data_IF_581810112723
#
_entry.id   IF_581810112723
#
_cell.length_a   1.000
_cell.length_b   1.000
_cell.length_c   1.000
_cell.angle_alpha   90.00
_cell.angle_beta   90.00
_cell.angle_gamma   90.00
#
_symmetry.space_group_name_H-M   'P 1'
#
loop_
_entity.id
_entity.type
_entity.pdbx_description
1 polymer ?
#
# COMPACT_ATOMS: atom_id res chain seq x y z
N UNK A 1 -71.36 -8.14 13.11
CA UNK A 1 -70.23 -7.23 13.22
C UNK A 1 -69.37 -7.45 14.56
N UNK A 2 -68.33 -8.06 14.03
CA UNK A 2 -66.33 -7.48 14.82
C UNK A 2 -66.04 -8.54 14.03
N UNK A 3 -64.78 -7.92 13.82
CA UNK A 3 -63.45 -8.18 12.68
C UNK A 3 -62.36 -8.47 13.33
N UNK A 4 -61.96 -9.64 13.80
CA UNK A 4 -60.74 -10.04 14.32
C UNK A 4 -59.81 -9.20 13.30
N UNK A 5 -58.70 -8.21 13.61
CA UNK A 5 -57.71 -7.60 13.07
C UNK A 5 -56.85 -8.83 13.31
N UNK A 6 -56.18 -9.59 11.81
CA UNK A 6 -54.45 -10.32 12.47
C UNK A 6 -53.98 -9.71 12.44
N UNK A 7 -52.69 -10.24 13.49
CA UNK A 7 -51.17 -9.75 13.41
C UNK A 7 -50.71 -10.68 12.39
N UNK A 8 -49.98 -9.90 11.45
CA UNK A 8 -49.00 -11.22 10.60
C UNK A 8 -48.22 -9.69 10.02
N UNK A 9 -47.00 -10.30 10.12
CA UNK A 9 -45.85 -9.73 9.18
C UNK A 9 -44.60 -8.67 9.43
N UNK A 10 -43.65 -8.40 10.57
CA UNK A 10 -42.90 -8.00 10.74
C UNK A 10 -41.40 -8.95 10.91
N UNK A 11 -41.50 -10.16 10.31
CA UNK A 11 -40.19 -10.92 10.31
C UNK A 11 -39.39 -11.27 9.43
N UNK A 12 -39.64 -10.81 7.56
CA UNK A 12 -39.30 -11.81 6.14
C UNK A 12 -38.40 -10.93 5.78
N UNK A 13 -38.01 -9.36 6.29
CA UNK A 13 -36.94 -8.78 5.38
C UNK A 13 -35.35 -8.60 6.05
N UNK A 14 -35.09 -9.44 7.14
CA UNK A 14 -34.02 -9.35 7.55
C UNK A 14 -32.59 -10.63 7.47
N UNK A 15 -33.67 -11.92 7.14
CA UNK A 15 -33.26 -13.04 6.97
C UNK A 15 -32.55 -13.32 5.42
N UNK A 16 -32.77 -12.66 4.68
CA UNK A 16 -32.19 -12.80 2.72
C UNK A 16 -30.61 -12.13 3.14
N UNK A 17 -30.66 -10.88 3.28
CA UNK A 17 -29.48 -10.29 3.29
C UNK A 17 -28.09 -10.82 4.32
N UNK A 18 -28.37 -11.10 5.52
CA UNK A 18 -27.62 -12.04 6.06
C UNK A 18 -26.65 -13.55 5.60
N UNK A 19 -27.67 -14.18 5.40
CA UNK A 19 -27.31 -15.40 4.63
C UNK A 19 -26.05 -15.40 2.80
N UNK A 20 -27.01 -14.13 2.68
CA UNK A 20 -25.78 -13.69 1.43
C UNK A 20 -24.57 -13.59 1.90
N UNK A 21 -24.72 -12.68 3.03
CA UNK A 21 -23.60 -12.03 3.31
C UNK A 21 -22.27 -13.37 3.80
N UNK A 22 -23.10 -13.79 5.00
CA UNK A 22 -22.31 -15.46 5.05
C UNK A 22 -21.82 -16.21 4.19
N UNK A 23 -22.85 -16.39 2.85
CA UNK A 23 -22.27 -17.17 1.77
C UNK A 23 -21.17 -16.33 0.67
N UNK A 24 -21.22 -15.41 0.70
CA UNK A 24 -19.96 -14.64 -0.46
C UNK A 24 -19.01 -14.68 0.96
N UNK A 25 -18.84 -14.07 1.85
CA UNK A 25 -18.33 -14.46 2.83
C UNK A 25 -16.79 -15.68 2.80
N UNK A 26 -18.12 -16.81 3.48
CA UNK A 26 -17.27 -18.11 2.95
C UNK A 26 -16.98 -18.51 1.50
N UNK A 27 -17.28 -18.09 0.88
CA UNK A 27 -16.44 -18.19 -0.30
C UNK A 27 -15.37 -17.34 -0.96
N UNK A 28 -15.73 -16.15 -0.55
CA UNK A 28 -13.95 -15.50 -0.18
C UNK A 28 -13.11 -15.88 0.39
N UNK A 29 -13.01 -16.34 1.41
CA UNK A 29 -12.04 -17.08 2.38
C UNK A 29 -11.21 -18.57 1.92
N UNK A 30 -11.88 -19.12 0.71
CA UNK A 30 -11.59 -20.17 0.26
C UNK A 30 -10.50 -20.17 -0.47
N UNK A 31 -9.51 -21.12 -1.16
CA UNK A 31 -8.50 -20.98 -1.70
C UNK A 31 -8.84 -20.34 -3.34
N UNK A 32 -7.92 -19.60 -3.45
CA UNK A 32 -8.16 -19.33 -4.73
C UNK A 32 -7.16 -20.21 -5.76
N UNK A 33 -7.59 -19.81 -6.74
CA UNK A 33 -7.44 -20.77 -8.69
C UNK A 33 -6.09 -20.36 -8.76
N UNK A 34 -5.33 -21.40 -9.24
CA UNK A 34 -4.37 -20.34 -10.13
C UNK A 34 -4.18 -19.69 -10.90
N UNK A 35 -5.59 -20.01 -11.68
CA UNK A 35 -5.89 -18.77 -12.59
C UNK A 35 -5.82 -17.49 -12.30
N UNK A 36 -6.73 -17.07 -10.77
CA UNK A 36 -6.50 -16.39 -10.40
C UNK A 36 -5.07 -15.27 -10.06
N UNK A 37 -4.62 -15.96 -9.70
CA UNK A 37 -2.95 -15.61 -9.31
C UNK A 37 -2.32 -15.57 -10.36
N UNK A 38 -2.18 -15.97 -11.54
CA UNK A 38 -2.11 -16.00 -12.94
C UNK A 38 -2.33 -14.73 -13.27
N UNK A 39 -3.24 -14.38 -13.35
CA UNK A 39 -4.12 -13.07 -13.86
C UNK A 39 -3.48 -11.94 -13.08
N UNK A 40 -3.93 -11.87 -11.53
CA UNK A 40 -3.30 -10.77 -10.85
C UNK A 40 -1.62 -10.85 -11.27
N UNK A 41 -0.73 -11.74 -11.31
CA UNK A 41 0.94 -11.57 -11.47
C UNK A 41 0.88 -11.08 -13.17
N UNK A 42 -0.18 -11.19 -14.33
CA UNK A 42 0.22 -10.77 -14.98
C UNK A 42 -0.17 -8.98 -15.06
N UNK A 43 -1.50 -8.98 -14.46
CA UNK A 43 -1.54 -7.37 -14.59
C UNK A 43 -0.80 -6.39 -13.28
N UNK A 44 -0.09 -7.08 -12.67
CA UNK A 44 0.69 -6.55 -11.95
C UNK A 44 2.18 -6.43 -12.71
N UNK A 45 2.47 -7.50 -13.49
CA UNK A 45 3.48 -7.34 -14.01
C UNK A 45 2.87 -5.96 -15.50
N UNK A 46 1.95 -6.21 -15.68
CA UNK A 46 1.67 -5.43 -17.19
C UNK A 46 1.77 -3.98 -16.31
N UNK A 47 1.86 -4.13 -15.61
CA UNK A 47 2.01 -2.34 -14.89
C UNK A 47 3.06 -1.82 -14.85
N UNK A 48 3.94 -2.75 -14.57
CA UNK A 48 5.25 -1.87 -14.15
C UNK A 48 6.09 -2.18 -15.84
N UNK A 49 5.71 -3.19 -16.72
CA UNK A 49 6.38 -2.81 -17.53
C UNK A 49 5.88 -1.95 -18.78
N UNK A 50 4.28 -1.31 -18.85
CA UNK A 50 3.70 -0.15 -19.15
C UNK A 50 4.24 1.22 -18.99
N UNK A 51 5.01 0.96 -17.46
CA UNK A 51 5.37 2.26 -17.05
C UNK A 51 6.59 2.44 -17.44
N UNK A 52 7.54 1.69 -17.68
CA UNK A 52 8.53 1.43 -17.85
C UNK A 52 9.22 1.90 -19.58
N UNK A 53 7.94 1.42 -20.24
CA UNK A 53 8.33 1.54 -21.71
C UNK A 53 7.53 2.87 -21.90
N UNK A 54 7.31 3.47 -21.34
CA UNK A 54 6.37 5.06 -21.58
C UNK A 54 7.22 6.15 -21.54
N UNK A 55 8.28 6.03 -21.12
CA UNK A 55 9.14 7.46 -21.72
C UNK A 55 10.96 7.19 -20.87
N UNK A 56 11.29 7.50 -20.50
CA UNK A 56 12.76 7.92 -20.50
C UNK A 56 13.18 7.59 -18.89
N UNK A 57 11.66 8.52 -18.33
CA UNK A 57 11.87 8.65 -16.96
C UNK A 57 11.05 7.77 -15.94
N UNK A 58 10.35 6.82 -17.18
CA UNK A 58 8.87 6.38 -16.95
C UNK A 58 8.22 7.14 -15.80
N UNK A 59 7.81 8.01 -16.02
CA UNK A 59 6.91 8.96 -15.27
C UNK A 59 7.05 9.37 -13.63
N UNK A 60 8.26 9.10 -13.53
CA UNK A 60 8.30 9.65 -12.03
C UNK A 60 8.72 11.03 -11.67
N UNK A 61 7.77 10.89 -10.59
CA UNK A 61 7.47 12.32 -9.95
C UNK A 61 8.59 12.53 -8.45
N UNK A 62 10.01 11.76 -7.91
CA UNK A 62 10.68 11.62 -7.29
C UNK A 62 11.98 12.04 -7.58
N UNK A 63 12.20 12.45 -9.31
CA UNK A 63 13.22 13.33 -9.44
C UNK A 63 14.14 14.54 -9.03
N UNK A 64 13.84 15.12 -8.30
CA UNK A 64 14.30 15.99 -7.38
C UNK A 64 14.87 15.50 -5.82
N UNK A 65 14.58 14.20 -5.55
CA UNK A 65 14.55 13.50 -4.06
C UNK A 65 16.38 12.72 -4.74
N UNK A 66 15.94 12.45 -6.05
CA UNK A 66 17.27 11.65 -7.13
C UNK A 66 18.60 12.94 -7.19
N UNK A 67 18.09 14.08 -7.75
CA UNK A 67 18.82 15.47 -7.61
C UNK A 67 19.81 15.11 -6.30
N UNK A 68 19.00 15.49 -5.27
CA UNK A 68 19.59 15.65 -4.28
C UNK A 68 20.26 14.82 -3.59
N UNK A 69 20.14 13.16 -3.90
CA UNK A 69 21.14 12.52 -3.76
C UNK A 69 22.04 12.49 -4.59
N UNK A 70 21.99 12.62 -5.41
CA UNK A 70 23.59 13.00 -6.32
C UNK A 70 24.04 14.19 -6.11
N UNK A 71 23.33 15.24 -5.74
CA UNK A 71 24.79 16.07 -5.19
C UNK A 71 25.26 15.83 -3.61
N UNK A 72 24.38 15.09 -2.96
CA UNK A 72 25.13 14.86 -1.63
C UNK A 72 26.34 13.78 -2.13
N UNK A 73 25.83 12.91 -2.90
CA UNK A 73 27.33 12.15 -3.42
C UNK A 73 28.48 12.68 -4.13
N UNK A 74 28.11 13.92 -4.25
CA UNK A 74 29.22 14.52 -5.48
C UNK A 74 29.90 15.72 -3.91
N UNK A 75 29.43 15.30 -3.38
CA UNK A 75 30.15 15.69 -1.85
C UNK A 75 29.34 17.52 -1.41
N UNK A 76 27.90 17.93 -2.26
CA UNK A 76 27.56 19.23 -2.35
C UNK A 76 26.56 19.09 -1.08
N UNK A 77 26.02 19.76 -0.84
CA UNK A 77 24.97 20.55 0.09
C UNK A 77 23.16 19.58 -1.00
N UNK A 78 22.55 18.92 -0.34
CA UNK A 78 21.62 18.31 -0.97
C UNK A 78 20.59 19.65 -0.88
N UNK A 79 20.40 20.80 -0.11
CA UNK A 79 19.80 21.89 0.41
C UNK A 79 20.39 23.10 -0.59
N UNK A 80 21.42 22.79 -1.67
CA UNK A 80 21.37 23.45 -2.38
C UNK A 80 20.40 24.34 -3.63
N UNK A 81 19.62 22.80 -3.64
CA UNK A 81 18.18 23.28 -4.71
C UNK A 81 17.27 23.92 -3.41
N UNK A 82 16.68 24.73 -4.16
CA UNK A 82 15.84 25.78 -3.11
C UNK A 82 14.44 24.96 -3.22
N UNK A 83 14.03 23.93 -3.88
CA UNK A 83 13.24 23.18 -4.03
C UNK A 83 13.04 21.79 -3.52
N UNK A 84 13.85 21.24 -3.03
CA UNK A 84 14.35 20.03 -1.91
C UNK A 84 13.99 20.53 -0.57
N UNK A 85 12.80 20.64 -0.73
CA UNK A 85 12.11 20.82 1.15
C UNK A 85 11.62 19.31 2.03
N UNK A 86 12.42 18.23 1.41
CA UNK A 86 12.55 16.81 2.23
C UNK A 86 13.74 17.15 3.57
N UNK A 87 13.26 16.10 4.50
CA UNK A 87 14.18 15.55 5.23
C UNK A 87 14.96 15.12 5.32
N UNK A 88 16.61 15.18 5.53
CA UNK A 88 17.55 14.38 5.49
C UNK A 88 17.76 12.64 4.61
N UNK A 89 16.78 11.73 5.52
CA UNK A 89 16.63 10.50 5.64
C UNK A 89 15.97 10.23 4.26
N UNK A 90 15.21 11.25 3.15
CA UNK A 90 15.07 11.04 2.17
C UNK A 90 15.70 11.05 0.86
N UNK A 91 17.34 11.80 1.30
CA UNK A 91 18.26 11.47 0.65
C UNK A 91 18.91 10.08 0.49
N UNK A 92 18.87 9.93 1.63
CA UNK A 92 19.28 8.23 1.83
C UNK A 92 18.83 7.20 1.48
N UNK A 93 17.23 7.60 1.30
CA UNK A 93 16.05 6.48 0.63
C UNK A 93 16.81 6.72 -0.97
N UNK A 94 16.82 8.08 -1.34
CA UNK A 94 17.21 7.68 -3.04
C UNK A 94 18.58 7.60 -3.37
N UNK A 95 19.32 7.27 -2.84
CA UNK A 95 20.73 6.52 -2.81
C UNK A 95 20.71 5.20 -4.06
N UNK A 96 19.80 4.33 -3.48
CA UNK A 96 19.52 2.84 -4.79
C UNK A 96 19.29 3.78 -6.20
N UNK A 97 18.57 4.77 -6.01
CA UNK A 97 17.98 5.40 -7.18
C UNK A 97 18.86 6.00 -8.70
N UNK A 98 19.60 6.68 -7.18
CA UNK A 98 20.82 7.85 -7.66
C UNK A 98 22.14 6.97 -8.18
N UNK A 99 22.57 5.79 -7.93
CA UNK A 99 23.47 4.96 -8.07
C UNK A 99 23.15 4.18 -9.49
N UNK A 100 21.58 3.65 -9.76
CA UNK A 100 21.49 3.43 -10.73
C UNK A 100 21.26 3.96 -11.99
N UNK A 101 21.53 3.34 -13.46
CA UNK A 101 21.62 3.56 -14.35
C UNK A 101 19.73 3.75 -14.91
N UNK A 102 19.68 4.69 -15.73
CA UNK A 102 18.06 5.01 -15.58
C UNK A 102 17.21 3.60 -16.58
N UNK A 103 18.53 3.27 -17.56
CA UNK A 103 17.05 1.88 -18.13
C UNK A 103 16.44 0.86 -17.02
N UNK A 104 17.44 0.84 -15.80
CA UNK A 104 17.12 -0.34 -15.31
C UNK A 104 15.99 0.40 -14.24
N UNK A 105 16.46 1.98 -13.64
CA UNK A 105 15.63 2.38 -12.79
C UNK A 105 14.01 2.81 -13.09
N UNK A 106 13.83 2.91 -14.96
CA UNK A 106 12.57 2.65 -15.25
C UNK A 106 11.70 1.49 -14.71
N UNK A 107 12.09 0.68 -14.62
CA UNK A 107 11.48 -0.94 -14.40
C UNK A 107 11.52 -1.36 -12.41
N UNK A 108 12.74 -1.02 -11.96
CA UNK A 108 12.87 -1.01 -10.82
C UNK A 108 11.87 -0.19 -10.06
N UNK A 109 11.91 0.82 -10.09
CA UNK A 109 10.63 2.01 -9.18
C UNK A 109 9.83 1.43 -9.17
N UNK A 110 8.98 1.22 -10.51
CA UNK A 110 7.52 0.94 -10.57
C UNK A 110 6.93 -0.60 -10.03
N UNK A 111 8.19 -1.70 -10.12
CA UNK A 111 8.42 -2.71 -9.49
C UNK A 111 8.20 -2.76 -7.74
N UNK A 112 9.25 -2.09 -7.53
CA UNK A 112 9.17 -1.89 -5.77
C UNK A 112 8.31 -1.07 -5.37
N UNK A 113 7.42 0.08 -6.37
CA UNK A 113 6.11 0.90 -5.06
C UNK A 113 5.49 -0.40 -5.39
N UNK A 114 4.98 -1.17 -6.87
CA UNK A 114 3.92 -3.22 -6.86
C UNK A 114 4.16 -3.86 -5.65
N UNK A 115 5.86 -3.77 -5.58
CA UNK A 115 5.98 -4.75 -4.33
C UNK A 115 5.48 -3.98 -3.16
N UNK A 116 5.96 -2.93 -2.65
CA UNK A 116 5.65 -2.55 -1.81
C UNK A 116 3.82 -2.16 -1.16
N UNK A 117 3.44 -1.34 -2.35
CA UNK A 117 1.62 -2.28 -2.26
C UNK A 117 1.34 -3.53 -1.86
N UNK A 118 2.07 -4.55 -2.47
CA UNK A 118 1.21 -5.92 -2.21
C UNK A 118 1.50 -6.42 -0.82
N UNK A 119 3.01 -6.00 -0.32
CA UNK A 119 3.45 -6.27 1.30
C UNK A 119 2.23 -5.36 2.20
N UNK A 120 2.01 -4.23 1.88
CA UNK A 120 1.02 -3.29 2.58
C UNK A 120 -0.47 -4.19 2.35
N UNK A 121 -1.03 -4.70 1.51
CA UNK A 121 -1.76 -5.74 1.41
C UNK A 121 -1.72 -6.78 2.03
N UNK A 122 -0.85 -7.42 2.09
CA UNK A 122 -0.54 -8.78 2.70
C UNK A 122 -0.70 -8.34 4.61
N UNK A 123 0.14 -7.14 4.35
CA UNK A 123 0.16 -6.92 6.06
C UNK A 123 -1.59 -6.57 6.23
N UNK A 124 -2.40 -5.83 5.95
CA UNK A 124 -3.92 -5.79 6.21
C UNK A 124 -4.73 -6.92 6.14
N UNK A 125 -4.19 -8.19 5.23
CA UNK A 125 -4.69 -9.12 5.18
C UNK A 125 -4.86 -9.98 6.45
N UNK A 126 -3.29 -10.13 7.84
CA UNK A 126 -2.80 -10.49 8.36
C UNK A 126 -3.30 -9.88 9.78
N UNK A 127 -3.34 -8.54 9.91
CA UNK A 127 -4.49 -7.81 10.61
C UNK A 127 -5.64 -8.42 11.11
N UNK A 128 -6.57 -8.71 9.41
CA UNK A 128 -7.68 -9.22 9.63
C UNK A 128 -7.77 -10.79 9.30
N UNK A 129 -6.77 -11.78 9.95
CA UNK A 129 -6.39 -12.89 9.56
C UNK A 129 -7.41 -13.63 8.50
N UNK A 130 -7.13 -13.12 7.35
CA UNK A 130 -7.23 -13.55 6.06
C UNK A 130 -6.31 -14.17 5.47
N UNK A 131 -6.59 -15.52 4.96
CA UNK A 131 -5.28 -15.81 4.68
C UNK A 131 -4.72 -15.75 3.28
N UNK A 132 -3.66 -15.61 3.31
CA UNK A 132 -3.00 -15.05 1.93
C UNK A 132 -3.48 -15.80 0.50
N UNK A 133 -4.30 -17.30 0.57
CA UNK A 133 -4.23 -18.03 -0.53
C UNK A 133 -5.98 -17.99 -0.87
N UNK A 134 -6.56 -17.00 -0.09
CA UNK A 134 -7.59 -16.72 -0.30
C UNK A 134 -8.42 -16.06 -1.47
N UNK A 135 -9.18 -16.40 -2.05
CA UNK A 135 -9.56 -16.02 -3.03
C UNK A 135 -9.89 -14.39 -2.56
N UNK A 136 -10.03 -13.64 -1.69
CA UNK A 136 -10.78 -12.47 -0.93
C UNK A 136 -9.02 -11.49 -1.30
N UNK A 137 -7.67 -12.53 -1.01
CA UNK A 137 -6.63 -11.92 -0.97
C UNK A 137 -6.20 -11.80 -2.55
N UNK A 138 -6.06 -12.58 -3.29
CA UNK A 138 -5.90 -12.77 -5.07
C UNK A 138 -6.99 -11.53 -5.83
N UNK A 139 -8.36 -11.79 -5.66
CA UNK A 139 -9.46 -10.78 -5.94
C UNK A 139 -9.15 -9.18 -6.07
N UNK A 140 -9.29 -9.46 -4.57
CA UNK A 140 -9.13 -8.15 -3.88
C UNK A 140 -8.04 -7.16 -3.79
N UNK A 141 -6.88 -7.37 -4.21
CA UNK A 141 -5.52 -7.18 -5.08
C UNK A 141 -6.44 -6.71 -6.34
N UNK A 142 -6.19 -7.80 -6.99
CA UNK A 142 -6.81 -7.46 -8.51
C UNK A 142 -7.52 -6.44 -8.79
N UNK A 143 -8.57 -5.89 -7.93
CA UNK A 143 -9.58 -5.29 -7.68
C UNK A 143 -8.82 -3.94 -7.55
N UNK A 144 -8.08 -3.96 -6.87
CA UNK A 144 -6.97 -2.41 -6.12
C UNK A 144 -6.42 -1.72 -7.45
N UNK A 145 -5.97 -3.11 -8.50
CA UNK A 145 -4.63 -2.96 -8.96
C UNK A 145 -5.51 -2.18 -10.27
N UNK A 146 -6.62 -3.03 -10.97
CA UNK A 146 -7.37 -2.84 -12.14
C UNK A 146 -8.22 -1.56 -11.57
N UNK A 147 -9.25 -1.43 -10.52
CA UNK A 147 -10.20 -0.41 -10.39
C UNK A 147 -10.04 0.65 -9.39
N UNK A 148 -8.73 0.50 -8.80
CA UNK A 148 -8.67 1.78 -7.79
C UNK A 148 -7.50 2.63 -8.15
N UNK A 149 -7.68 3.73 -8.75
CA UNK A 149 -6.76 4.54 -9.76
C UNK A 149 -5.91 5.33 -8.41
N UNK A 150 -5.80 4.98 -7.43
CA UNK A 150 -4.41 5.71 -6.69
C UNK A 150 -3.75 4.40 -6.93
N UNK A 151 -3.68 2.84 -6.78
CA UNK A 151 -3.14 2.33 -7.02
C UNK A 151 -2.22 2.48 -7.74
N UNK A 152 -2.92 2.55 -9.15
CA UNK A 152 -2.31 3.24 -10.43
C UNK A 152 -1.38 3.97 -10.67
N UNK A 153 -1.61 4.90 -10.17
CA UNK A 153 -0.96 6.35 -9.92
C UNK A 153 0.58 6.36 -9.13
N UNK A 154 -0.05 5.52 -7.79
CA UNK A 154 1.46 5.07 -7.29
C UNK A 154 2.54 5.03 -8.06
N UNK A 155 2.30 3.42 -8.93
CA UNK A 155 3.06 2.62 -9.83
C UNK A 155 3.37 3.14 -10.60
N UNK A 156 2.39 4.34 -11.69
CA UNK A 156 2.91 5.50 -12.77
C UNK A 156 4.00 6.43 -12.64
N UNK A 157 3.75 7.03 -10.99
CA UNK A 157 4.19 8.03 -10.67
C UNK A 157 5.85 7.77 -9.61
N UNK A 158 5.92 6.02 -9.36
CA UNK A 158 6.59 5.92 -8.39
C UNK A 158 6.98 6.83 -7.33
N UNK A 159 6.00 7.12 -6.70
CA UNK A 159 5.72 8.47 -5.97
C UNK A 159 6.42 7.86 -4.56
N UNK A 160 6.95 8.68 -3.70
CA UNK A 160 7.17 7.77 -2.12
C UNK A 160 6.55 7.86 -1.27
N UNK A 161 5.12 8.16 -1.73
CA UNK A 161 4.09 7.69 -0.60
C UNK A 161 3.77 6.31 -0.49
N UNK A 162 3.87 5.70 -1.28
CA UNK A 162 4.13 4.02 -1.50
C UNK A 162 4.32 4.13 -0.26
N UNK A 163 5.73 4.60 0.60
CA UNK A 163 6.69 3.92 1.48
C UNK A 163 5.45 4.12 2.55
N UNK A 164 4.63 5.23 3.01
CA UNK A 164 3.81 5.45 3.92
C UNK A 164 2.38 4.37 4.02
N UNK A 165 2.15 3.86 2.56
CA UNK A 165 0.74 2.86 2.12
C UNK A 165 0.98 2.00 2.46
N UNK A 166 2.67 1.38 2.71
CA UNK A 166 3.22 0.03 3.32
C UNK A 166 3.64 -0.17 4.77
N UNK A 167 4.06 1.20 5.32
CA UNK A 167 4.39 1.21 6.52
C UNK A 167 3.25 1.01 7.44
N UNK A 168 2.33 1.84 6.73
CA UNK A 168 0.95 2.01 7.92
C UNK A 168 0.32 0.54 8.53
N UNK A 169 -0.04 -0.38 6.89
CA UNK A 169 -0.28 -1.16 7.90
C UNK A 169 0.46 -2.67 8.59
N UNK A 170 2.00 -2.10 8.29
CA UNK A 170 3.24 -2.98 8.58
C UNK A 170 3.54 -2.44 9.92
N UNK A 171 3.50 -1.32 10.54
CA UNK A 171 3.40 -1.11 11.76
C UNK A 171 2.21 -1.29 13.05
N UNK A 172 1.02 -1.03 12.31
CA UNK A 172 0.04 -1.90 12.70
C UNK A 172 0.02 -3.04 12.66
N UNK A 173 0.22 -3.84 11.94
CA UNK A 173 0.48 -5.47 12.20
C UNK A 173 2.03 -5.68 13.48
N UNK A 174 2.54 -5.13 13.88
CA UNK A 174 3.40 -4.70 15.20
C UNK A 174 2.51 -4.97 16.30
N UNK A 175 2.08 -3.56 16.12
CA UNK A 175 0.88 -3.20 17.65
C UNK A 175 0.20 -4.16 17.69
N UNK A 176 -0.62 -4.99 16.42
CA UNK A 176 -1.50 -6.10 16.90
C UNK A 176 -0.52 -7.15 17.68
N UNK A 177 0.50 -7.52 17.10
CA UNK A 177 1.32 -8.21 18.35
C UNK A 177 1.86 -7.73 19.27
N UNK A 178 2.07 -6.78 19.89
CA UNK A 178 2.48 -6.41 21.08
C UNK A 178 4.11 -5.58 20.56
N UNK A 179 4.52 -5.59 19.42
CA UNK A 179 5.79 -5.50 19.08
C UNK A 179 5.82 -3.72 19.19
N UNK A 180 5.56 -2.91 19.89
CA UNK A 180 5.67 -1.84 20.06
C UNK A 180 7.08 -1.00 19.18
N UNK A 181 8.14 -1.42 19.47
CA UNK A 181 9.11 -0.98 19.71
C UNK A 181 9.52 -1.09 17.82
N UNK A 182 9.40 -2.45 16.79
CA UNK A 182 9.32 -2.71 15.74
C UNK A 182 7.97 -1.84 15.02
N UNK A 183 7.08 -1.34 15.37
CA UNK A 183 6.27 -0.87 14.65
C UNK A 183 6.74 0.88 15.18
N UNK A 184 7.53 1.70 16.13
CA UNK A 184 7.97 2.85 16.16
C UNK A 184 9.18 3.03 15.38
N UNK A 185 9.90 1.90 15.02
CA UNK A 185 10.70 1.66 13.85
C UNK A 185 10.43 2.33 12.34
N UNK A 186 9.31 1.78 12.11
CA UNK A 186 8.69 1.50 10.94
C UNK A 186 7.96 2.64 10.83
N UNK A 187 7.64 3.14 11.77
CA UNK A 187 7.11 4.67 11.35
C UNK A 187 7.66 5.94 11.56
N UNK A 188 8.75 6.05 12.81
CA UNK A 188 10.09 6.73 12.39
C UNK A 188 10.84 6.60 10.84
N UNK A 189 11.22 5.58 10.70
CA UNK A 189 11.97 5.62 8.81
C UNK A 189 10.97 6.23 7.85
N UNK A 190 9.52 5.95 7.63
CA UNK A 190 8.41 6.38 6.99
C UNK A 190 8.41 7.76 6.68
N UNK A 191 8.81 8.30 8.40
CA UNK A 191 8.31 9.58 8.70
C UNK A 191 9.97 10.77 8.16
N UNK A 192 11.16 9.67 8.83
CA UNK A 192 12.35 10.23 7.83
C UNK A 192 12.45 10.13 6.21
N UNK A 193 11.65 9.36 5.48
CA UNK A 193 11.30 9.38 4.57
C UNK A 193 10.57 10.37 3.69
N UNK A 194 9.31 10.67 4.05
CA UNK A 194 8.30 11.42 3.39
C UNK A 194 7.44 11.63 4.93
N UNK A 195 7.60 12.63 5.40
CA UNK A 195 6.31 12.98 7.03
C UNK A 195 4.95 12.65 6.62
N UNK A 196 4.69 12.40 6.21
CA UNK A 196 2.96 11.68 5.34
C UNK A 196 2.10 11.04 7.03
N UNK A 197 3.01 9.92 7.23
CA UNK A 197 2.71 9.45 8.88
C UNK A 197 2.80 9.86 10.40
N UNK A 198 3.94 11.30 10.30
CA UNK A 198 3.78 11.82 11.45
C UNK A 198 2.88 12.14 12.50
N UNK A 199 1.76 12.65 11.91
CA UNK A 199 0.42 12.57 12.85
C UNK A 199 0.34 11.17 13.66
N UNK A 200 0.56 9.89 13.09
CA UNK A 200 0.18 8.62 13.88
C UNK A 200 1.13 8.63 14.94
N UNK A 201 3.01 9.03 14.62
CA UNK A 201 3.11 8.96 16.19
C UNK A 201 2.44 9.76 17.01
N UNK A 202 1.76 10.45 17.68
CA UNK A 202 0.65 10.89 18.68
C UNK A 202 -0.07 9.36 19.35
N UNK A 203 -0.53 7.99 18.14
CA UNK A 203 -1.11 6.92 18.79
C UNK A 203 0.11 6.73 19.79
N UNK A 204 1.18 6.38 19.61
CA UNK A 204 2.58 5.91 20.49
C UNK A 204 2.49 7.18 21.91
N UNK A 205 2.14 8.33 21.72
CA UNK A 205 2.21 8.79 23.08
C UNK A 205 0.97 9.00 23.63
N UNK A 206 -0.19 8.46 22.99
CA UNK A 206 -1.70 8.62 24.11
C UNK A 206 -2.28 6.65 24.55
N UNK A 207 -0.75 6.32 23.66
CA UNK A 207 -0.70 4.75 24.13
C UNK A 207 0.09 4.44 25.37
N UNK A 208 1.20 5.52 25.83
CA UNK A 208 2.38 5.95 26.48
C UNK A 208 3.42 4.48 25.91
N UNK A 209 3.56 4.21 25.15
CA UNK A 209 4.03 3.33 24.22
C UNK A 209 5.44 3.91 23.73
N UNK A 210 6.23 4.62 24.91
CA UNK A 210 8.24 5.16 23.91
C UNK A 210 8.94 4.70 24.28
#
# INVERSE_FOLDING_TARGET
>A
MNMGKGALSGAHVGAHGGALGGALGGWLSRPATWHAWAALGAVLLAAVVRVGLRGPDGGMDNAIVVRAAEAWLDGRSPYADRHFLYLPGAVLAALPQALLPQPVVRFLVPAGVTAALVAGWACALRIHGVPWRSRFAALGLLALAVGFAPFGHLVELGNWTVASAAALPLALLFVCRGRWVAAGLVIGAAVAVKPLLAPVVLLFLFARRW
#
